data_IF_436217542805
#
_entry.id   IF_436217542805
#
_cell.length_a   1.000
_cell.length_b   1.000
_cell.length_c   1.000
_cell.angle_alpha   90.00
_cell.angle_beta   90.00
_cell.angle_gamma   90.00
#
_symmetry.space_group_name_H-M   'P 1'
#
loop_
_entity.id
_entity.type
_entity.pdbx_description
1 polymer ?
#
# COMPACT_ATOMS: atom_id res chain seq x y z
N UNK A 1 -28.42 -4.12 52.41
CA UNK A 1 -28.60 -5.61 51.96
C UNK A 1 -27.90 -6.56 52.63
N UNK A 2 -28.57 -7.83 52.95
CA UNK A 2 -27.93 -8.51 53.64
C UNK A 2 -27.96 -10.24 53.01
N UNK A 3 -27.36 -10.28 51.80
CA UNK A 3 -27.51 -11.01 51.06
C UNK A 3 -27.10 -12.33 51.22
N UNK A 4 -28.13 -13.42 51.28
CA UNK A 4 -27.26 -15.01 51.47
C UNK A 4 -26.02 -15.18 50.94
N UNK A 5 -26.02 -14.71 49.82
CA UNK A 5 -24.61 -15.55 49.17
C UNK A 5 -23.75 -14.33 48.55
N UNK A 6 -22.68 -14.18 49.11
CA UNK A 6 -21.93 -13.17 48.12
C UNK A 6 -20.92 -13.34 47.46
N UNK A 7 -20.90 -12.88 46.00
CA UNK A 7 -19.55 -13.85 45.17
C UNK A 7 -18.72 -12.67 44.80
N UNK A 8 -17.66 -13.37 44.89
CA UNK A 8 -16.57 -12.65 44.56
C UNK A 8 -15.39 -13.49 43.37
N UNK A 9 -15.05 -12.78 42.69
CA UNK A 9 -13.85 -13.51 41.26
C UNK A 9 -12.85 -14.49 41.97
N UNK A 10 -12.43 -15.22 41.56
CA UNK A 10 -11.22 -16.62 42.29
C UNK A 10 -9.81 -16.26 42.58
N UNK A 11 -9.22 -15.05 41.63
CA UNK A 11 -8.21 -14.25 42.03
C UNK A 11 -8.11 -13.39 43.09
N UNK A 12 -9.31 -13.56 43.71
CA UNK A 12 -9.31 -13.11 45.62
C UNK A 12 -9.44 -14.23 46.57
N UNK A 13 -9.09 -14.97 45.78
CA UNK A 13 -8.89 -16.59 46.98
C UNK A 13 -7.92 -17.39 47.11
N UNK A 14 -6.83 -17.17 46.53
CA UNK A 14 -5.75 -17.68 45.94
C UNK A 14 -4.29 -17.34 46.32
N UNK A 15 -4.65 -17.16 48.25
CA UNK A 15 -3.20 -16.91 48.85
C UNK A 15 -2.90 -15.23 48.66
N UNK A 16 -3.88 -14.04 47.89
CA UNK A 16 -3.77 -12.99 48.09
C UNK A 16 -4.98 -12.11 48.42
N UNK A 17 -5.65 -12.41 49.58
CA UNK A 17 -6.84 -12.15 50.53
C UNK A 17 -6.37 -10.57 51.04
N UNK A 18 -6.89 -9.61 50.14
CA UNK A 18 -6.20 -8.58 50.48
C UNK A 18 -7.39 -7.83 51.73
N UNK A 19 -6.65 -7.27 52.47
CA UNK A 19 -7.51 -6.60 54.11
C UNK A 19 -9.17 -6.71 53.76
N UNK A 20 -9.34 -5.69 52.75
CA UNK A 20 -10.56 -5.24 52.20
C UNK A 20 -11.23 -6.63 52.34
N UNK A 21 -11.02 -8.05 51.63
CA UNK A 21 -11.94 -8.74 51.48
C UNK A 21 -12.07 -9.73 52.24
N UNK A 22 -11.07 -10.03 53.68
CA UNK A 22 -10.70 -9.91 55.01
C UNK A 22 -12.14 -9.41 55.36
N UNK A 23 -12.65 -8.23 55.82
CA UNK A 23 -13.33 -7.37 56.28
C UNK A 23 -14.93 -7.90 55.91
N UNK A 24 -14.40 -7.97 53.99
CA UNK A 24 -16.09 -7.90 53.53
C UNK A 24 -16.89 -9.74 54.26
N UNK A 25 -15.55 -10.46 54.30
CA UNK A 25 -15.78 -12.04 54.44
C UNK A 25 -16.65 -12.05 55.76
N UNK A 26 -16.09 -10.82 56.93
CA UNK A 26 -16.51 -10.95 58.12
C UNK A 26 -17.61 -10.74 58.02
N UNK A 27 -18.17 -9.43 57.57
CA UNK A 27 -19.20 -8.56 57.92
C UNK A 27 -20.28 -9.78 57.20
N UNK A 28 -19.89 -10.66 55.61
CA UNK A 28 -21.05 -11.29 55.27
C UNK A 28 -21.10 -12.27 56.47
N UNK A 29 -20.51 -12.64 56.64
CA UNK A 29 -20.28 -14.39 57.96
C UNK A 29 -21.17 -13.87 59.09
N UNK A 30 -21.10 -12.51 59.62
CA UNK A 30 -21.85 -11.98 60.98
C UNK A 30 -23.25 -11.65 60.50
N UNK A 31 -23.91 -11.85 59.01
CA UNK A 31 -25.44 -12.26 59.38
C UNK A 31 -25.44 -13.42 59.11
N UNK A 32 -24.91 -14.43 58.89
CA UNK A 32 -25.12 -15.94 58.84
C UNK A 32 -24.84 -16.00 57.05
N UNK A 33 -24.44 -14.67 55.99
CA UNK A 33 -24.32 -15.20 54.80
C UNK A 33 -23.40 -16.01 54.82
N UNK A 34 -22.78 -16.47 53.26
CA UNK A 34 -21.91 -17.20 52.79
C UNK A 34 -21.32 -16.12 51.38
N UNK A 35 -19.67 -16.48 51.74
CA UNK A 35 -18.61 -15.89 50.84
C UNK A 35 -18.45 -16.89 49.53
N UNK A 36 -18.79 -16.62 48.48
CA UNK A 36 -18.39 -17.62 47.56
C UNK A 36 -17.79 -17.23 46.26
N UNK A 37 -16.77 -18.02 46.02
CA UNK A 37 -15.45 -17.61 45.31
C UNK A 37 -15.64 -18.16 43.82
N UNK A 38 -16.03 -17.47 42.76
CA UNK A 38 -16.55 -18.09 41.25
C UNK A 38 -15.43 -18.61 40.68
N UNK A 39 -15.18 -19.82 40.29
CA UNK A 39 -14.40 -20.32 39.63
C UNK A 39 -14.39 -19.17 38.23
N UNK A 40 -13.59 -18.74 37.95
CA UNK A 40 -13.15 -18.44 36.71
C UNK A 40 -12.06 -19.04 35.98
N UNK A 41 -12.36 -19.58 34.85
CA UNK A 41 -10.93 -20.32 33.72
C UNK A 41 -10.11 -19.47 32.98
N UNK A 42 -10.38 -18.53 33.46
CA UNK A 42 -9.62 -16.96 32.91
C UNK A 42 -9.54 -15.56 34.04
N UNK A 43 -8.92 -15.96 34.69
CA UNK A 43 -8.37 -14.09 35.22
C UNK A 43 -8.27 -13.34 34.50
N UNK A 44 -9.10 -12.50 33.77
CA UNK A 44 -8.59 -10.98 33.46
C UNK A 44 -9.07 -9.96 34.50
N UNK A 45 -7.40 -9.24 35.11
CA UNK A 45 -7.76 -8.27 35.62
C UNK A 45 -8.08 -7.06 34.19
N UNK A 46 -9.08 -5.77 34.96
CA UNK A 46 -9.26 -4.73 33.78
C UNK A 46 -8.07 -3.89 33.34
N UNK A 47 -6.76 -4.27 34.37
CA UNK A 47 -5.66 -3.96 34.08
C UNK A 47 -4.66 -4.48 33.22
N UNK A 48 -4.93 -5.90 33.08
CA UNK A 48 -4.13 -6.98 32.20
C UNK A 48 -5.39 -7.03 31.06
N UNK A 49 -6.53 -6.64 30.81
CA UNK A 49 -7.01 -6.40 29.74
C UNK A 49 -7.04 -4.98 28.60
N UNK A 50 -6.84 -4.59 29.61
CA UNK A 50 -6.35 -3.13 28.86
C UNK A 50 -4.65 -3.05 28.71
N UNK A 51 -4.10 -4.48 28.88
CA UNK A 51 -2.57 -3.97 28.55
C UNK A 51 -1.99 -5.44 27.82
N UNK A 52 -3.51 -5.96 27.18
CA UNK A 52 -3.35 -7.06 26.26
C UNK A 52 -3.86 -6.62 24.60
N UNK A 53 -2.98 -6.23 24.00
CA UNK A 53 -3.18 -5.80 22.87
C UNK A 53 -4.11 -6.42 22.20
N UNK A 54 -5.47 -6.59 21.53
CA UNK A 54 -6.28 -7.34 21.08
C UNK A 54 -5.36 -8.31 20.27
N UNK A 55 -5.37 -9.65 20.40
CA UNK A 55 -4.93 -10.93 19.25
C UNK A 55 -5.04 -10.74 17.76
N UNK A 56 -4.00 -10.35 17.17
CA UNK A 56 -4.03 -9.05 15.67
C UNK A 56 -4.12 -11.01 14.76
N UNK A 57 -5.42 -11.40 14.58
CA UNK A 57 -5.21 -12.05 13.99
C UNK A 57 -4.79 -12.30 12.54
N UNK A 58 -4.42 -10.85 11.91
CA UNK A 58 -3.82 -10.60 11.02
C UNK A 58 -1.88 -11.27 10.84
N UNK A 59 -1.51 -11.26 12.14
CA UNK A 59 -0.04 -11.26 12.54
C UNK A 59 -0.26 -13.14 12.72
N UNK A 60 -1.53 -13.36 12.59
CA UNK A 60 -1.32 -15.10 12.87
C UNK A 60 -1.22 -15.82 11.52
N UNK A 61 -1.93 -14.95 10.69
CA UNK A 61 -2.11 -15.02 9.50
C UNK A 61 -0.59 -14.97 8.15
N UNK A 62 -0.21 -13.82 8.51
CA UNK A 62 1.03 -13.63 8.35
C UNK A 62 2.34 -14.85 9.02
N UNK A 63 2.36 -15.08 10.02
CA UNK A 63 3.28 -16.21 10.49
C UNK A 63 2.71 -17.72 9.99
N UNK A 64 1.40 -17.92 9.50
CA UNK A 64 1.30 -19.46 9.08
C UNK A 64 1.82 -19.18 7.49
N UNK A 65 2.11 -17.86 6.57
CA UNK A 65 2.33 -17.74 5.53
C UNK A 65 3.90 -17.47 5.26
N UNK A 66 4.01 -17.31 6.51
CA UNK A 66 5.84 -17.53 6.18
C UNK A 66 6.25 -18.71 6.70
N UNK A 67 5.69 -19.69 7.94
CA UNK A 67 6.22 -20.87 8.09
C UNK A 67 6.03 -21.50 7.12
N UNK A 68 5.12 -21.53 6.40
CA UNK A 68 4.28 -22.79 5.57
C UNK A 68 5.71 -21.60 3.73
N UNK A 69 6.25 -21.12 3.74
CA UNK A 69 6.93 -20.94 3.02
C UNK A 69 8.44 -20.80 4.01
N UNK A 70 8.88 -21.19 4.46
CA UNK A 70 10.22 -21.17 5.38
C UNK A 70 10.87 -19.68 5.24
N UNK A 71 10.22 -18.79 5.58
CA UNK A 71 10.42 -17.43 5.50
C UNK A 71 10.63 -17.02 7.28
N UNK A 72 11.65 -16.30 7.67
CA UNK A 72 12.07 -15.60 9.03
C UNK A 72 11.87 -14.36 8.68
N UNK A 73 11.72 -13.51 9.64
CA UNK A 73 11.89 -12.21 9.81
C UNK A 73 13.21 -11.80 9.53
N UNK A 74 14.23 -12.59 10.18
CA UNK A 74 15.54 -12.35 9.09
C UNK A 74 15.51 -11.93 7.89
N UNK A 75 15.08 -13.04 7.26
CA UNK A 75 14.64 -13.18 5.80
C UNK A 75 14.16 -12.17 5.47
N UNK A 76 13.52 -11.62 5.86
CA UNK A 76 12.41 -9.49 5.16
C UNK A 76 13.49 -9.03 5.82
N UNK A 77 14.18 -8.84 6.94
CA UNK A 77 15.32 -7.29 7.48
C UNK A 77 16.29 -7.43 6.45
N UNK A 78 16.85 -8.85 5.76
CA UNK A 78 18.21 -8.91 5.24
C UNK A 78 17.15 -8.50 3.75
N UNK A 79 16.13 -8.62 2.96
CA UNK A 79 15.65 -8.57 2.04
C UNK A 79 16.16 -6.94 2.32
N UNK A 80 15.54 -6.73 2.87
CA UNK A 80 15.25 -4.86 2.64
C UNK A 80 16.61 -4.08 2.63
N UNK A 81 17.45 -4.86 3.28
CA UNK A 81 19.11 -4.09 2.73
C UNK A 81 19.69 -4.86 1.70
N UNK A 82 19.32 -5.70 0.71
CA UNK A 82 19.62 -6.19 -0.27
C UNK A 82 19.21 -5.29 -1.64
N UNK A 83 17.80 -4.19 -1.21
CA UNK A 83 16.87 -3.25 -2.06
C UNK A 83 17.72 -2.46 -2.80
N UNK A 84 19.04 -1.95 -2.70
CA UNK A 84 19.98 -0.48 -3.00
C UNK A 84 20.82 -1.51 -4.38
N UNK A 85 21.11 -2.78 -4.45
CA UNK A 85 21.69 -3.41 -5.55
C UNK A 85 20.87 -3.35 -7.00
N UNK A 86 19.67 -2.77 -6.70
CA UNK A 86 18.51 -3.24 -7.83
C UNK A 86 18.59 -1.52 -8.53
N UNK A 87 18.71 -1.70 -9.86
CA UNK A 87 18.46 -0.69 -10.68
C UNK A 87 16.85 -0.71 -11.28
N UNK A 88 15.66 0.24 -11.57
CA UNK A 88 14.73 0.38 -12.07
C UNK A 88 14.34 1.56 -12.56
N UNK A 89 13.81 1.13 -14.01
CA UNK A 89 13.60 2.45 -15.23
C UNK A 89 11.99 2.69 -14.49
N UNK A 90 11.26 3.65 -14.17
CA UNK A 90 9.90 3.69 -14.31
C UNK A 90 9.83 4.79 -15.07
N UNK A 91 8.49 4.39 -16.21
CA UNK A 91 8.01 5.14 -17.04
C UNK A 91 6.41 5.28 -16.70
N UNK A 92 6.29 6.86 -16.46
CA UNK A 92 5.04 6.42 -16.72
C UNK A 92 4.47 8.25 -16.37
N UNK A 93 3.07 8.46 -16.33
CA UNK A 93 2.30 9.56 -16.09
C UNK A 93 2.75 10.41 -14.70
N UNK A 94 3.62 11.64 -14.35
CA UNK A 94 3.60 12.24 -13.37
C UNK A 94 1.99 13.13 -13.09
N UNK A 95 1.99 12.94 -11.76
CA UNK A 95 0.54 13.93 -11.19
C UNK A 95 1.54 14.77 -9.45
N UNK A 96 1.01 16.14 -10.00
CA UNK A 96 1.00 17.43 -8.70
C UNK A 96 -0.07 16.85 -8.14
N UNK A 97 0.14 16.48 -7.00
CA UNK A 97 -1.12 16.25 -6.06
C UNK A 97 -0.97 17.18 -5.19
N UNK A 98 -1.65 18.18 -5.13
CA UNK A 98 -2.16 19.62 -4.21
C UNK A 98 -3.12 19.77 -3.23
N UNK A 99 -2.80 19.99 -2.32
CA UNK A 99 -3.86 19.75 -1.20
C UNK A 99 -3.99 21.65 -0.27
N UNK A 100 -4.74 22.00 -0.73
CA UNK A 100 -5.51 23.24 -0.30
C UNK A 100 -6.18 23.31 0.90
N UNK A 101 -5.74 23.46 1.81
CA UNK A 101 -6.62 24.00 3.51
C UNK A 101 -6.73 25.00 3.61
N UNK A 102 -8.58 25.02 3.97
CA UNK A 102 -9.03 25.92 4.09
C UNK A 102 -10.10 25.36 5.67
N UNK A 103 -10.58 27.27 6.04
CA UNK A 103 -11.80 27.11 7.05
C UNK A 103 -12.87 27.48 6.35
N UNK A 104 -13.77 27.06 6.83
CA UNK A 104 -15.47 27.28 6.38
C UNK A 104 -16.09 28.25 6.56
N UNK A 105 -16.47 29.72 6.24
CA UNK A 105 -17.13 30.54 6.64
C UNK A 105 -17.91 30.70 6.97
N UNK A 106 -18.95 30.19 5.83
CA UNK A 106 -20.56 29.64 5.87
C UNK A 106 -20.72 29.82 4.50
N UNK A 107 -22.09 29.77 4.34
CA UNK A 107 -23.17 29.73 2.79
C UNK A 107 -22.88 31.36 2.25
N UNK A 108 -23.16 31.99 1.25
CA UNK A 108 -23.56 33.21 0.72
C UNK A 108 -24.94 32.94 0.74
N UNK A 109 -25.43 34.20 1.13
CA UNK A 109 -26.94 34.33 0.90
C UNK A 109 -27.81 34.51 -0.09
N UNK A 110 -26.53 34.98 -1.33
CA UNK A 110 -27.07 35.97 -2.35
C UNK A 110 -27.06 34.20 -3.19
N UNK A 111 -25.75 33.65 -3.06
CA UNK A 111 -25.97 32.34 -4.13
C UNK A 111 -25.59 31.09 -3.55
N UNK A 112 -26.23 29.29 -3.44
CA UNK A 112 -26.10 28.76 -2.92
C UNK A 112 -24.45 28.30 -2.91
N UNK A 113 -23.80 29.26 -2.63
CA UNK A 113 -21.79 28.82 -2.59
C UNK A 113 -21.68 28.89 -1.38
N UNK A 114 -20.51 27.65 -1.05
CA UNK A 114 -19.76 27.29 -0.24
C UNK A 114 -18.55 28.40 0.16
N UNK A 115 -18.53 29.28 0.97
CA UNK A 115 -17.03 30.30 0.99
C UNK A 115 -16.35 30.18 1.91
N UNK A 116 -15.17 29.53 1.78
CA UNK A 116 -13.60 29.10 1.93
C UNK A 116 -12.95 30.16 2.67
N UNK A 117 -11.85 30.34 3.46
CA UNK A 117 -10.50 31.13 4.20
C UNK A 117 -9.63 30.02 3.39
N UNK A 118 -9.19 30.54 2.56
CA UNK A 118 -7.86 30.00 2.36
C UNK A 118 -6.65 29.92 3.38
N UNK A 119 -5.72 29.38 3.61
CA UNK A 119 -4.74 29.15 4.85
C UNK A 119 -3.76 28.74 4.11
N UNK A 120 -3.08 27.50 3.52
CA UNK A 120 -2.01 27.04 2.78
C UNK A 120 -2.40 26.22 1.65
N UNK A 121 -1.73 26.03 0.75
CA UNK A 121 -1.54 25.28 0.07
C UNK A 121 -0.17 24.19 0.01
N UNK A 122 0.05 23.08 0.06
CA UNK A 122 1.04 21.99 -0.10
C UNK A 122 0.97 21.06 -1.71
N UNK A 123 1.99 21.25 -2.06
CA UNK A 123 2.13 20.57 -3.35
C UNK A 123 2.84 19.20 -3.11
N UNK A 124 2.89 17.90 -3.68
CA UNK A 124 3.21 16.83 -3.43
C UNK A 124 3.35 16.25 -4.93
N UNK A 125 4.74 15.49 -5.21
CA UNK A 125 4.73 14.74 -6.28
C UNK A 125 4.48 13.38 -6.19
N UNK A 126 3.16 13.13 -6.55
CA UNK A 126 2.18 11.73 -7.49
C UNK A 126 2.96 10.84 -8.30
N UNK A 127 1.44 10.04 -8.46
CA UNK A 127 1.31 9.28 -9.75
C UNK A 127 2.61 8.57 -10.13
N UNK A 128 3.70 8.06 -11.38
CA UNK A 128 4.82 7.65 -11.43
C UNK A 128 6.23 8.32 -11.00
N UNK A 129 5.77 9.97 -10.50
CA UNK A 129 6.81 10.23 -9.87
C UNK A 129 6.89 9.50 -8.04
N UNK A 130 5.98 9.79 -7.64
CA UNK A 130 6.00 8.84 -5.48
C UNK A 130 6.44 7.35 -6.35
N UNK A 131 6.05 6.70 -7.11
CA UNK A 131 6.80 5.63 -7.35
C UNK A 131 8.41 5.51 -7.17
N UNK A 132 8.71 6.39 -8.14
CA UNK A 132 10.30 6.74 -8.47
C UNK A 132 10.97 6.87 -7.19
N UNK A 133 10.01 7.68 -5.88
CA UNK A 133 10.86 8.04 -5.01
C UNK A 133 10.66 6.94 -3.93
N UNK A 134 9.54 6.53 -4.12
CA UNK A 134 9.98 4.85 -3.15
C UNK A 134 10.89 4.15 -3.57
N UNK A 135 11.16 4.07 -4.42
CA UNK A 135 12.13 3.01 -5.00
C UNK A 135 13.31 3.73 -4.33
N UNK A 136 13.28 5.01 -4.61
CA UNK A 136 15.07 5.44 -4.51
C UNK A 136 15.19 5.38 -3.05
N UNK A 137 13.82 5.89 -2.28
CA UNK A 137 13.96 6.00 -0.66
C UNK A 137 14.66 4.07 -0.26
N UNK A 138 14.19 3.30 -0.98
CA UNK A 138 14.41 1.86 -0.97
C UNK A 138 16.01 1.79 -1.14
N UNK A 139 16.80 2.60 -1.72
CA UNK A 139 17.92 2.42 -2.13
C UNK A 139 18.63 2.11 -3.20
N UNK A 140 17.30 1.81 -4.07
CA UNK A 140 17.50 1.44 -5.44
C UNK A 140 18.19 2.75 -6.73
N UNK A 141 18.70 2.57 -7.77
CA UNK A 141 19.36 3.12 -8.85
C UNK A 141 17.77 3.34 -9.78
N UNK A 142 17.41 4.63 -9.92
CA UNK A 142 16.27 5.17 -10.06
C UNK A 142 16.44 5.85 -11.42
N UNK A 143 15.61 5.12 -13.01
CA UNK A 143 15.93 5.97 -13.79
C UNK A 143 14.11 6.15 -13.85
N UNK A 144 13.69 7.86 -14.28
CA UNK A 144 12.53 8.03 -14.18
C UNK A 144 12.39 9.08 -15.84
N UNK A 145 11.14 8.08 -16.31
CA UNK A 145 10.80 9.07 -17.75
C UNK A 145 9.61 9.40 -17.77
N UNK A 146 9.37 10.53 -17.85
CA UNK A 146 7.73 10.98 -17.69
C UNK A 146 7.93 12.28 -18.96
N UNK A 147 6.10 12.62 -18.58
CA UNK A 147 5.81 13.86 -19.63
C UNK A 147 5.47 15.17 -18.78
N UNK A 148 5.76 16.52 -18.97
CA UNK A 148 5.54 17.72 -18.26
C UNK A 148 5.33 18.56 -18.97
N UNK A 149 4.25 19.32 -18.44
CA UNK A 149 4.01 20.92 -19.17
C UNK A 149 5.19 22.08 -19.51
N UNK A 150 4.61 23.09 -20.13
CA UNK A 150 5.80 24.17 -20.42
C UNK A 150 4.66 24.93 -19.02
N UNK A 151 5.12 24.69 -17.72
CA UNK A 151 4.39 25.29 -16.52
C UNK A 151 4.95 25.21 -15.24
N UNK A 152 4.64 26.15 -14.54
CA UNK A 152 5.56 26.19 -13.38
C UNK A 152 5.20 24.54 -12.48
N UNK A 153 4.71 24.08 -12.12
CA UNK A 153 4.67 22.73 -11.67
C UNK A 153 5.50 21.18 -12.51
N UNK A 154 6.24 22.08 -13.73
CA UNK A 154 7.14 21.25 -14.29
C UNK A 154 8.56 21.26 -13.23
N UNK A 155 8.63 22.56 -13.04
CA UNK A 155 9.93 23.01 -12.21
C UNK A 155 10.05 22.63 -11.14
N UNK A 156 8.96 22.67 -10.43
CA UNK A 156 8.72 22.01 -8.98
C UNK A 156 8.85 20.25 -9.00
N UNK A 157 8.11 19.73 -10.38
CA UNK A 157 8.80 17.87 -10.40
C UNK A 157 10.04 17.71 -10.78
N UNK A 158 10.55 18.79 -11.21
CA UNK A 158 12.36 18.41 -11.64
C UNK A 158 13.46 19.30 -10.85
N UNK A 159 12.59 19.53 -9.58
CA UNK A 159 13.48 20.71 -8.12
C UNK A 159 13.27 18.80 -7.45
N UNK A 160 12.13 18.65 -7.25
CA UNK A 160 11.74 17.25 -6.28
C UNK A 160 12.63 16.15 -6.74
N UNK A 161 12.55 15.34 -7.85
CA UNK A 161 13.37 14.58 -8.67
C UNK A 161 15.04 14.64 -8.22
N UNK A 162 15.38 16.13 -8.52
CA UNK A 162 16.86 16.12 -8.52
C UNK A 162 16.75 16.12 -7.26
N UNK A 163 16.47 16.63 -6.33
CA UNK A 163 16.53 16.54 -4.32
C UNK A 163 16.59 15.08 -4.33
N UNK A 164 15.40 14.40 -4.57
CA UNK A 164 15.68 12.97 -4.73
C UNK A 164 16.61 12.05 -5.26
N UNK A 165 17.65 12.80 -5.60
CA UNK A 165 18.67 12.30 -6.86
C UNK A 165 18.18 11.30 -8.02
N UNK A 166 17.08 11.04 -7.94
CA UNK A 166 16.64 10.38 -9.26
C UNK A 166 16.95 11.04 -10.73
N UNK A 167 17.69 9.86 -11.63
CA UNK A 167 17.89 10.32 -12.84
C UNK A 167 16.57 10.27 -13.92
N UNK A 168 16.36 11.64 -14.11
CA UNK A 168 14.97 11.96 -14.85
C UNK A 168 14.80 12.49 -15.86
N UNK A 169 14.42 11.23 -16.62
CA UNK A 169 14.47 12.23 -18.32
C UNK A 169 13.08 12.68 -18.52
N UNK A 170 12.50 14.03 -18.22
CA UNK A 170 11.52 15.04 -18.38
C UNK A 170 11.13 15.30 -19.84
N UNK A 171 10.57 14.70 -20.58
CA UNK A 171 10.20 14.83 -21.84
C UNK A 171 8.92 16.17 -22.09
N UNK A 172 9.24 17.18 -22.40
CA UNK A 172 8.78 18.60 -21.85
C UNK A 172 7.55 18.98 -23.14
N UNK A 173 6.22 19.03 -22.98
CA UNK A 173 5.11 18.90 -24.03
C UNK A 173 4.79 20.07 -23.66
N UNK A 174 4.78 21.34 -24.39
CA UNK A 174 4.01 22.57 -24.26
C UNK A 174 2.21 22.56 -24.87
N UNK A 175 1.93 20.89 -25.32
CA UNK A 175 0.53 21.19 -25.74
C UNK A 175 -0.16 20.62 -24.72
N UNK A 176 0.46 20.06 -23.63
CA UNK A 176 -0.76 20.00 -22.72
C UNK A 176 0.48 20.47 -20.99
N UNK A 177 -0.46 20.50 -20.26
CA UNK A 177 -0.54 20.98 -18.51
C UNK A 177 0.79 19.61 -18.16
N UNK A 178 1.18 19.79 -17.09
CA UNK A 178 1.85 19.30 -16.01
C UNK A 178 0.30 18.76 -14.85
N UNK A 179 0.33 17.82 -15.10
CA UNK A 179 -1.08 17.15 -14.29
C UNK A 179 -1.15 17.11 -13.09
N UNK A 180 -2.16 18.29 -12.38
CA UNK A 180 -2.40 18.61 -10.87
C UNK A 180 -3.66 17.93 -10.42
N UNK A 181 -3.70 17.50 -9.60
CA UNK A 181 -5.19 17.52 -9.14
C UNK A 181 -5.04 18.05 -7.62
N UNK A 182 -6.11 19.01 -7.33
CA UNK A 182 -5.75 19.67 -6.16
C UNK A 182 -7.23 19.74 -5.52
N UNK A 183 -7.11 18.96 -4.15
CA UNK A 183 -7.88 18.86 -3.07
C UNK A 183 -7.98 19.69 -2.27
N UNK A 184 -8.90 19.97 -1.96
CA UNK A 184 -9.79 21.58 -1.29
C UNK A 184 -10.34 20.87 -0.31
N UNK A 185 -9.62 20.78 1.09
CA UNK A 185 -10.17 21.14 2.42
C UNK A 185 -10.18 21.57 3.50
N UNK A 186 -11.33 21.24 4.53
CA UNK A 186 -11.53 21.90 5.71
C UNK A 186 -11.46 21.14 6.70
N UNK A 187 -10.73 21.68 8.17
CA UNK A 187 -10.33 19.98 8.42
C UNK A 187 -9.72 18.76 8.09
N UNK A 188 -10.67 17.76 8.22
CA UNK A 188 -10.77 16.28 7.79
C UNK A 188 -11.47 16.14 6.58
N UNK A 189 -12.49 17.38 5.99
CA UNK A 189 -13.31 17.15 5.08
C UNK A 189 -12.75 16.98 3.83
N UNK A 190 -12.65 16.74 3.10
CA UNK A 190 -12.39 17.17 1.42
C UNK A 190 -13.50 17.70 0.76
N UNK A 191 -14.13 18.94 0.21
CA UNK A 191 -14.93 19.78 0.01
C UNK A 191 -15.18 19.58 -1.19
N UNK A 192 -13.66 19.38 -2.50
CA UNK A 192 -13.91 19.50 -4.05
C UNK A 192 -12.37 19.16 -3.97
N UNK A 193 -12.51 18.32 -5.34
CA UNK A 193 -11.42 18.11 -6.13
C UNK A 193 -11.09 18.55 -7.53
N UNK A 194 -10.05 19.57 -8.05
CA UNK A 194 -10.16 20.42 -9.36
C UNK A 194 -8.65 19.64 -10.05
N UNK A 195 -9.32 18.79 -10.95
CA UNK A 195 -8.58 18.21 -11.87
C UNK A 195 -7.87 19.25 -12.96
N UNK A 196 -6.14 19.19 -13.03
CA UNK A 196 -6.04 20.38 -14.62
C UNK A 196 -4.92 18.88 -14.96
N UNK A 197 -5.89 18.60 -16.27
CA UNK A 197 -5.56 17.03 -17.03
C UNK A 197 -5.34 16.88 -18.37
N UNK A 198 -4.60 16.87 -19.19
CA UNK A 198 -4.94 16.13 -20.34
C UNK A 198 -4.59 14.72 -20.51
N UNK A 199 -5.64 14.00 -21.26
CA UNK A 199 -5.74 12.36 -21.13
C UNK A 199 -5.68 12.07 -23.17
N UNK A 200 -5.53 13.24 -23.71
CA UNK A 200 -5.02 12.50 -25.23
C UNK A 200 -4.18 12.34 -25.23
N UNK A 201 -3.82 10.91 -26.33
CA UNK A 201 -2.61 10.46 -26.38
C UNK A 201 -1.52 11.62 -26.59
N UNK A 202 -0.63 10.85 -26.56
CA UNK A 202 1.13 11.24 -26.89
C UNK A 202 1.24 11.40 -27.97
N UNK A 203 1.94 12.57 -28.63
CA UNK A 203 2.93 12.67 -30.05
C UNK A 203 3.36 11.30 -30.53
N UNK A 204 3.40 10.86 -31.48
CA UNK A 204 4.73 9.36 -32.31
C UNK A 204 6.10 10.16 -31.82
N UNK A 205 6.15 11.96 -31.76
CA UNK A 205 7.54 11.84 -31.73
C UNK A 205 7.93 12.09 -30.47
N UNK A 206 7.33 12.10 -29.42
CA UNK A 206 7.06 12.02 -27.81
C UNK A 206 7.24 10.01 -27.34
N UNK A 207 6.53 9.73 -28.37
CA UNK A 207 6.49 8.39 -28.19
C UNK A 207 7.99 7.63 -28.61
N UNK A 208 8.46 8.31 -29.32
CA UNK A 208 10.08 7.67 -29.80
C UNK A 208 10.87 8.61 -29.48
N UNK A 209 10.53 9.19 -27.97
CA UNK A 209 11.92 9.70 -27.58
C UNK A 209 11.53 8.70 -26.11
N UNK A 210 10.50 8.21 -25.63
CA UNK A 210 10.27 7.36 -24.32
C UNK A 210 10.64 6.17 -24.96
N UNK A 211 10.71 5.56 -25.99
CA UNK A 211 11.09 4.06 -26.29
C UNK A 211 12.61 4.28 -26.55
N UNK A 212 13.31 5.32 -26.83
CA UNK A 212 15.04 5.78 -27.05
C UNK A 212 15.45 5.62 -25.33
N UNK A 213 14.85 6.01 -24.74
CA UNK A 213 15.04 6.13 -23.08
C UNK A 213 15.12 4.59 -21.98
N UNK A 214 13.97 3.76 -22.61
CA UNK A 214 13.98 3.03 -21.83
C UNK A 214 14.76 1.39 -22.80
N UNK A 215 15.29 1.67 -23.89
CA UNK A 215 16.30 0.64 -24.98
C UNK A 215 17.60 1.64 -24.23
N UNK A 216 17.93 2.72 -23.79
CA UNK A 216 19.17 3.08 -23.38
C UNK A 216 19.69 3.07 -22.15
N UNK A 217 18.42 2.69 -21.45
CA UNK A 217 18.78 2.56 -19.82
C UNK A 217 18.95 0.89 -19.63
N UNK A 218 20.66 1.07 -18.99
CA UNK A 218 20.56 -0.59 -18.27
C UNK A 218 20.23 -0.83 -16.92
N UNK A 219 18.82 -1.46 -16.36
CA UNK A 219 18.15 -1.72 -15.34
C UNK A 219 17.90 -2.89 -15.33
N UNK A 220 17.23 -3.45 -13.99
CA UNK A 220 16.81 -5.17 -13.73
C UNK A 220 15.48 -5.19 -14.04
N UNK A 221 14.56 -3.96 -13.88
CA UNK A 221 13.31 -4.26 -14.29
C UNK A 221 13.02 -2.64 -14.78
N UNK A 222 11.61 -2.54 -15.70
CA UNK A 222 10.69 -1.34 -16.07
C UNK A 222 9.65 -1.51 -15.13
N UNK A 223 9.33 -0.03 -14.85
CA UNK A 223 7.90 -0.22 -14.16
C UNK A 223 6.90 1.04 -15.16
N UNK A 224 5.70 0.35 -15.45
CA UNK A 224 5.04 1.04 -16.06
C UNK A 224 4.11 1.07 -15.23
N UNK A 225 3.91 2.84 -14.37
CA UNK A 225 2.70 3.51 -13.68
C UNK A 225 2.24 4.35 -14.69
N UNK A 226 0.81 3.57 -15.05
CA UNK A 226 -0.22 4.52 -15.78
C UNK A 226 -1.70 4.89 -14.90
N UNK A 227 -1.71 6.23 -15.18
CA UNK A 227 -3.01 7.36 -14.71
C UNK A 227 -3.23 7.24 -15.85
N UNK A 228 -3.38 6.69 -17.27
CA UNK A 228 -4.08 7.44 -18.60
C UNK A 228 -3.93 9.09 -18.74
N UNK A 229 -3.14 9.59 -18.78
CA UNK A 229 -2.72 10.95 -18.80
C UNK A 229 -2.16 11.33 -20.31
N UNK A 230 -1.86 10.20 -20.96
CA UNK A 230 -1.62 10.03 -22.34
C UNK A 230 -0.53 9.17 -22.74
N UNK A 231 0.51 8.93 -22.25
CA UNK A 231 1.56 7.94 -22.40
C UNK A 231 1.26 6.46 -22.86
N UNK A 232 0.03 5.95 -21.57
CA UNK A 232 -0.29 4.57 -21.98
C UNK A 232 -1.75 4.57 -22.86
N UNK A 233 -1.53 3.41 -23.97
CA UNK A 233 -2.98 3.53 -24.51
C UNK A 233 -3.14 1.91 -25.08
N UNK A 234 -3.78 1.62 -25.31
CA UNK A 234 -4.25 0.41 -26.57
C UNK A 234 -2.86 0.20 -27.49
N UNK A 235 -2.51 1.32 -28.55
CA UNK A 235 -1.65 1.48 -29.42
C UNK A 235 0.14 1.77 -28.82
N UNK A 236 0.13 2.61 -27.65
CA UNK A 236 1.48 2.86 -27.38
C UNK A 236 2.05 1.70 -26.67
N UNK A 237 1.09 1.04 -25.67
CA UNK A 237 1.64 -0.02 -24.52
C UNK A 237 2.11 -0.88 -25.94
N UNK A 238 2.07 -1.79 -26.62
CA UNK A 238 2.96 -2.75 -27.37
C UNK A 238 4.09 -1.87 -27.73
N UNK A 239 4.20 -0.74 -28.41
CA UNK A 239 5.27 0.04 -28.96
C UNK A 239 6.52 -0.04 -27.65
N UNK A 240 5.94 0.62 -26.66
CA UNK A 240 6.61 0.65 -25.35
C UNK A 240 7.23 -0.56 -24.89
N UNK A 241 6.08 -1.73 -24.49
CA UNK A 241 7.02 -3.14 -24.16
C UNK A 241 7.96 -3.30 -25.34
N UNK A 242 7.77 -3.54 -26.61
CA UNK A 242 8.58 -3.66 -27.64
C UNK A 242 10.05 -3.32 -27.37
N UNK A 243 9.92 -2.35 -26.72
CA UNK A 243 11.51 -1.43 -26.22
C UNK A 243 12.18 -2.21 -25.10
N UNK A 244 11.44 -2.27 -24.22
CA UNK A 244 12.07 -3.41 -23.06
C UNK A 244 13.17 -4.52 -23.62
N UNK A 245 13.84 -4.46 -22.88
CA UNK A 245 15.18 -5.63 -23.07
C UNK A 245 14.70 -7.11 -22.79
N UNK A 246 14.96 -8.00 -23.22
CA UNK A 246 14.00 -9.28 -23.23
C UNK A 246 14.30 -9.74 -21.82
N UNK A 247 15.48 -9.36 -21.07
CA UNK A 247 15.81 -10.25 -20.01
C UNK A 247 15.33 -8.67 -18.51
N UNK A 248 14.66 -8.45 -19.03
CA UNK A 248 14.19 -6.94 -18.17
C UNK A 248 12.56 -7.29 -17.26
N UNK A 249 12.86 -7.56 -16.04
CA UNK A 249 11.32 -7.90 -15.66
C UNK A 249 11.00 -6.59 -15.73
N UNK A 250 9.57 -6.99 -16.29
CA UNK A 250 8.33 -6.22 -16.62
C UNK A 250 7.30 -6.00 -15.41
N UNK A 251 7.36 -4.76 -15.17
CA UNK A 251 5.81 -4.44 -14.01
C UNK A 251 5.19 -3.52 -14.49
N UNK A 252 3.40 -3.61 -14.07
CA UNK A 252 2.70 -2.62 -14.71
C UNK A 252 1.92 -2.33 -13.66
N UNK A 253 1.14 -0.85 -13.55
CA UNK A 253 -0.03 -0.76 -12.22
C UNK A 253 -0.61 -0.29 -13.33
N UNK A 254 -1.92 0.35 -13.54
CA UNK A 254 -3.08 0.78 -14.26
C UNK A 254 -3.94 1.49 -13.55
N UNK A 255 -4.15 2.77 -13.28
CA UNK A 255 -5.40 3.11 -12.39
C UNK A 255 -6.59 3.14 -13.01
N UNK A 256 -7.87 3.20 -12.50
CA UNK A 256 -8.90 3.86 -13.18
C UNK A 256 -9.46 5.20 -12.83
N UNK A 257 -8.79 6.09 -13.70
CA UNK A 257 -9.47 7.22 -13.14
C UNK A 257 -10.21 8.20 -13.93
N UNK A 258 -10.37 9.60 -14.35
CA UNK A 258 -10.57 9.83 -15.47
C UNK A 258 -11.51 9.20 -16.86
N UNK A 259 -10.37 8.48 -17.31
CA UNK A 259 -10.42 7.44 -18.27
C UNK A 259 -10.18 5.95 -17.39
N UNK A 260 -11.01 5.40 -18.19
CA UNK A 260 -10.92 3.67 -18.36
C UNK A 260 -9.59 3.52 -18.42
N UNK A 261 -8.68 2.97 -16.92
CA UNK A 261 -7.42 2.15 -17.11
C UNK A 261 -8.16 0.75 -17.74
N UNK A 262 -6.69 0.04 -18.48
CA UNK A 262 -7.12 -0.94 -18.99
C UNK A 262 -5.49 -2.10 -18.65
N UNK A 263 -6.02 -2.84 -17.22
CA UNK A 263 -4.76 -3.65 -17.18
C UNK A 263 -4.72 -4.97 -17.82
N UNK A 264 -5.98 -5.33 -18.54
CA UNK A 264 -5.60 -6.04 -19.59
C UNK A 264 -4.53 -5.94 -20.74
N UNK A 265 -4.67 -4.54 -20.66
CA UNK A 265 -3.40 -4.20 -22.37
C UNK A 265 -2.09 -4.47 -22.06
N UNK A 266 -1.71 -4.59 -20.54
CA UNK A 266 -0.76 -5.01 -20.18
C UNK A 266 -0.30 -6.58 -20.17
N UNK A 267 -0.18 -7.45 -21.53
CA UNK A 267 0.10 -8.83 -21.97
C UNK A 267 1.34 -9.38 -21.78
N UNK A 268 1.58 -10.18 -20.77
CA UNK A 268 2.41 -11.26 -20.41
C UNK A 268 3.64 -9.91 -19.74
N UNK A 269 3.35 -9.72 -18.99
CA UNK A 269 3.63 -9.04 -17.74
C UNK A 269 4.52 -9.57 -16.88
N UNK A 270 5.69 -9.76 -16.02
CA UNK A 270 6.22 -10.14 -15.13
C UNK A 270 6.09 -10.10 -13.87
N UNK A 271 5.02 -8.81 -13.50
CA UNK A 271 4.20 -8.61 -12.06
C UNK A 271 3.21 -7.19 -12.84
N UNK A 272 1.87 -7.86 -12.10
CA UNK A 272 0.86 -6.95 -12.08
C UNK A 272 -0.10 -6.49 -10.64
N UNK A 273 -0.48 -5.11 -10.48
CA UNK A 273 -0.77 -4.73 -9.02
C UNK A 273 -1.52 -4.27 -9.47
N UNK A 274 -2.83 -4.62 -9.88
CA UNK A 274 -3.84 -3.75 -9.68
C UNK A 274 -4.71 -3.81 -8.46
N UNK A 275 -5.62 -2.85 -8.19
CA UNK A 275 -6.45 -2.93 -7.57
C UNK A 275 -8.01 -3.82 -7.42
N UNK A 276 -8.79 -4.26 -6.86
CA UNK A 276 -10.15 -4.85 -7.48
C UNK A 276 -10.76 -4.17 -8.00
N UNK A 277 -11.37 -2.90 -8.14
CA UNK A 277 -11.66 -1.62 -8.70
C UNK A 277 -11.19 -1.86 -10.24
N UNK A 278 -10.40 -1.91 -10.60
CA UNK A 278 -9.43 -1.65 -11.68
C UNK A 278 -9.59 -3.22 -12.45
N UNK A 279 -9.64 -4.30 -11.28
CA UNK A 279 -9.20 -5.60 -12.45
C UNK A 279 -11.01 -5.84 -12.72
N UNK A 280 -11.96 -5.42 -11.85
CA UNK A 280 -13.64 -5.56 -12.28
C UNK A 280 -13.62 -4.72 -13.48
N UNK A 281 -13.12 -3.46 -13.49
CA UNK A 281 -13.62 -2.35 -14.53
C UNK A 281 -12.78 -3.20 -15.85
N UNK A 282 -11.46 -3.68 -15.76
CA UNK A 282 -10.83 -3.64 -16.95
C UNK A 282 -11.98 -5.38 -17.70
N UNK A 283 -12.53 -5.97 -16.47
CA UNK A 283 -13.24 -7.56 -17.44
C UNK A 283 -14.85 -7.28 -17.35
N UNK A 284 -14.85 -6.01 -16.72
CA UNK A 284 -16.77 -6.09 -17.32
C UNK A 284 -16.92 -6.52 -15.89
N UNK A 285 -16.40 -7.21 -14.94
CA UNK A 285 -17.23 -8.35 -13.56
C UNK A 285 -17.64 -7.44 -12.79
N UNK A 286 -18.65 -7.34 -12.12
CA UNK A 286 -18.70 -6.42 -10.86
C UNK A 286 -19.81 -7.36 -10.02
N UNK A 287 -19.76 -8.60 -10.09
CA UNK A 287 -20.41 -9.81 -9.26
C UNK A 287 -19.34 -10.99 -8.80
N UNK A 288 -18.51 -11.14 -9.77
CA UNK A 288 -17.78 -12.65 -9.64
C UNK A 288 -16.86 -12.54 -8.40
N UNK A 289 -17.03 -13.49 -7.87
CA UNK A 289 -15.87 -14.08 -6.67
C UNK A 289 -14.09 -13.22 -6.80
N UNK A 290 -13.51 -12.98 -6.02
CA UNK A 290 -12.25 -12.81 -6.41
C UNK A 290 -11.56 -13.66 -7.16
N UNK A 291 -11.71 -15.25 -6.55
CA UNK A 291 -11.11 -16.13 -7.53
C UNK A 291 -11.21 -16.48 -8.81
N UNK A 292 -12.73 -16.45 -9.34
CA UNK A 292 -12.92 -15.99 -10.33
C UNK A 292 -12.21 -14.75 -11.46
N UNK A 293 -12.75 -13.97 -10.71
CA UNK A 293 -11.69 -12.51 -11.43
C UNK A 293 -10.43 -12.61 -11.12
N UNK A 294 -9.63 -13.06 -10.76
CA UNK A 294 -8.36 -13.15 -11.00
C UNK A 294 -7.48 -14.58 -12.16
N UNK A 295 -8.95 -15.48 -11.86
CA UNK A 295 -8.60 -16.29 -13.60
C UNK A 295 -8.73 -15.93 -14.52
N UNK A 296 -9.93 -15.04 -14.45
CA UNK A 296 -10.23 -14.20 -15.73
C UNK A 296 -9.44 -13.14 -16.52
N UNK A 297 -8.36 -12.51 -15.25
CA UNK A 297 -7.85 -11.70 -15.67
C UNK A 297 -5.90 -12.37 -15.98
N UNK A 298 -6.01 -13.55 -15.42
CA UNK A 298 -5.07 -14.17 -15.91
C UNK A 298 -4.93 -15.13 -17.33
N UNK A 299 -6.37 -15.18 -17.63
CA UNK A 299 -6.54 -15.73 -19.16
C UNK A 299 -6.05 -14.53 -20.11
N UNK A 300 -6.75 -13.16 -19.65
CA UNK A 300 -6.58 -11.61 -20.51
C UNK A 300 -5.37 -11.74 -20.68
N UNK A 301 -4.34 -11.71 -19.17
CA UNK A 301 -2.98 -10.45 -19.52
C UNK A 301 -2.33 -11.64 -19.42
N UNK A 302 -2.21 -12.87 -19.12
CA UNK A 302 -0.84 -13.85 -19.22
C UNK A 302 0.16 -13.80 -18.73
N UNK A 303 -0.12 -12.84 -17.13
CA UNK A 303 0.85 -12.79 -16.46
C UNK A 303 1.79 -13.55 -15.71
N UNK A 304 2.59 -13.77 -15.26
CA UNK A 304 3.87 -14.20 -14.10
C UNK A 304 3.14 -14.05 -12.95
N UNK A 305 2.98 -13.18 -12.65
CA UNK A 305 2.83 -13.09 -10.97
C UNK A 305 1.90 -12.01 -10.81
N UNK A 306 0.75 -12.06 -10.41
CA UNK A 306 -0.39 -11.04 -9.66
C UNK A 306 -0.20 -10.86 -8.06
N UNK A 307 -0.72 -9.49 -7.73
CA UNK A 307 -0.59 -9.05 -6.75
C UNK A 307 -1.56 -7.77 -6.42
N UNK A 308 -2.86 -8.65 -6.45
CA UNK A 308 -4.55 -7.86 -6.35
C UNK A 308 -4.72 -7.33 -4.94
N UNK A 309 -4.61 -6.03 -5.41
CA UNK A 309 -4.64 -5.37 -3.85
C UNK A 309 -6.50 -5.25 -3.64
N UNK A 310 -7.01 -5.31 -2.65
CA UNK A 310 -8.54 -5.46 -1.80
C UNK A 310 -8.70 -4.36 -0.86
N UNK A 311 -7.73 -3.17 -1.05
CA UNK A 311 -8.21 -2.28 -0.02
C UNK A 311 -7.92 -2.65 2.10
N UNK A 312 -8.78 -2.33 2.79
CA UNK A 312 -8.90 -2.72 4.15
C UNK A 312 -8.67 -4.53 4.11
N UNK A 313 -9.47 -4.95 2.91
CA UNK A 313 -9.17 -6.39 3.29
C UNK A 313 -7.75 -6.87 3.32
N UNK A 314 -6.54 -6.51 2.44
CA UNK A 314 -5.35 -6.95 2.12
C UNK A 314 -4.97 -7.14 0.47
N UNK A 315 -4.35 -8.21 0.45
CA UNK A 315 -4.11 -8.35 -0.63
C UNK A 315 -4.31 -10.04 -1.09
N UNK A 316 -4.50 -10.35 -2.49
CA UNK A 316 -4.48 -11.71 -3.17
C UNK A 316 -3.25 -12.41 -3.84
N UNK A 317 -2.34 -12.74 -3.76
CA UNK A 317 -0.96 -13.09 -4.88
C UNK A 317 -1.17 -14.19 -5.00
N UNK A 318 -1.02 -14.52 -6.40
CA UNK A 318 -0.50 -15.08 -7.30
C UNK A 318 0.80 -15.23 -8.52
N UNK A 319 1.16 -16.70 -8.49
CA UNK A 319 2.02 -17.38 -9.21
C UNK A 319 1.73 -18.22 -10.23
N UNK A 320 1.32 -18.47 -11.34
CA UNK A 320 1.22 -18.63 -12.44
C UNK A 320 2.79 -19.45 -12.63
N UNK A 321 2.31 -21.16 -13.02
CA UNK A 321 2.93 -22.07 -12.98
C UNK A 321 4.37 -21.26 -14.25
N UNK A 322 5.26 -21.77 -14.39
CA UNK A 322 5.68 -21.42 -15.76
C UNK A 322 6.63 -23.11 -16.09
N UNK A 323 5.78 -22.97 -17.61
CA UNK A 323 5.68 -24.13 -18.33
C UNK A 323 7.16 -25.06 -18.28
N UNK A 324 8.39 -24.24 -18.32
CA UNK A 324 9.44 -24.34 -19.20
C UNK A 324 10.15 -24.79 -18.10
N UNK A 325 9.53 -24.55 -16.24
CA UNK A 325 10.76 -25.33 -15.18
C UNK A 325 9.98 -26.53 -15.07
N UNK A 326 10.35 -27.72 -14.85
CA UNK A 326 9.75 -28.59 -14.41
C UNK A 326 8.99 -28.55 -13.05
N UNK A 327 9.33 -28.03 -12.26
CA UNK A 327 9.30 -27.88 -10.36
C UNK A 327 8.55 -27.09 -10.03
N UNK A 328 8.25 -25.92 -10.93
CA UNK A 328 7.62 -24.60 -10.87
C UNK A 328 6.46 -25.16 -10.40
N UNK A 329 5.71 -24.38 -9.32
CA UNK A 329 3.94 -24.58 -8.86
C UNK A 329 3.20 -23.46 -9.03
N UNK A 330 2.38 -23.17 -9.14
CA UNK A 330 0.93 -22.37 -9.08
C UNK A 330 1.17 -22.43 -7.59
N UNK A 331 1.29 -20.66 -6.96
CA UNK A 331 0.86 -20.44 -5.80
C UNK A 331 0.33 -19.51 -5.99
N UNK A 332 -1.08 -19.62 -4.63
CA UNK A 332 -2.04 -18.56 -4.33
C UNK A 332 -2.03 -18.29 -2.73
N UNK A 333 -2.07 -16.81 -2.31
CA UNK A 333 -2.16 -16.97 -0.94
C UNK A 333 -3.51 -15.68 -0.67
N UNK A 334 -3.73 -15.32 0.24
CA UNK A 334 -3.82 -14.21 0.66
C UNK A 334 -3.13 -13.54 1.91
N UNK A 335 -2.75 -12.06 2.27
CA UNK A 335 -2.61 -11.55 3.24
C UNK A 335 -2.87 -10.29 3.54
N UNK A 336 -3.37 -10.21 4.64
CA UNK A 336 -4.41 -8.98 5.34
C UNK A 336 -3.91 -7.92 5.40
N UNK A 337 -3.79 -6.69 5.60
CA UNK A 337 -3.94 -5.30 6.03
C UNK A 337 -3.22 -4.99 7.25
N UNK A 338 -2.30 -4.04 6.98
CA UNK A 338 -1.51 -3.94 8.07
C UNK A 338 -1.49 -2.67 9.07
N UNK A 339 -1.75 -1.63 8.39
CA UNK A 339 -2.08 -0.25 8.66
C UNK A 339 -2.63 -0.27 9.99
N UNK A 340 -1.97 0.31 11.31
CA UNK A 340 -2.04 0.10 12.86
C UNK A 340 -3.67 1.60 12.55
N UNK A 341 -3.18 2.89 11.75
CA UNK A 341 -4.25 3.58 11.56
C UNK A 341 -4.20 4.00 10.41
N UNK A 342 -5.56 4.66 9.92
CA UNK A 342 -5.75 4.68 8.45
C UNK A 342 -5.59 6.75 8.63
N UNK A 343 -4.72 7.46 8.09
CA UNK A 343 -4.36 8.82 7.92
C UNK A 343 -4.88 9.48 6.36
N UNK A 344 -4.41 8.70 5.37
CA UNK A 344 -4.76 8.77 4.04
C UNK A 344 -4.07 7.42 3.52
N UNK A 345 -5.28 6.94 2.53
CA UNK A 345 -4.67 5.91 1.18
C UNK A 345 -4.08 6.59 0.53
N UNK A 346 -3.91 7.78 -0.01
CA UNK A 346 -3.09 8.19 -1.40
C UNK A 346 -1.90 7.62 -1.25
N UNK A 347 -1.37 6.95 -2.28
CA UNK A 347 0.08 6.64 -2.81
C UNK A 347 0.58 5.06 -1.61
N UNK A 348 -0.77 4.75 -1.20
CA UNK A 348 -0.74 3.24 -0.57
C UNK A 348 -0.37 2.30 -1.86
N UNK A 349 -1.08 2.52 -2.88
CA UNK A 349 -0.86 1.37 -3.79
C UNK A 349 0.66 1.48 -4.97
N UNK A 350 1.29 2.76 -4.56
CA UNK A 350 2.28 3.17 -5.29
C UNK A 350 3.32 2.67 -4.19
N UNK A 351 3.50 2.42 -3.08
CA UNK A 351 4.52 2.24 -1.93
C UNK A 351 4.54 0.83 -1.92
N UNK A 352 3.23 -0.07 -2.40
CA UNK A 352 3.03 -1.60 -2.42
C UNK A 352 3.94 -2.02 -3.44
N UNK A 353 3.75 -1.79 -4.98
CA UNK A 353 3.72 -1.92 -6.00
C UNK A 353 5.78 -1.50 -6.43
N UNK A 354 6.33 -0.41 -5.36
CA UNK A 354 7.96 0.00 -5.72
C UNK A 354 8.45 -1.16 -4.29
N UNK A 355 7.81 -1.50 -3.10
CA UNK A 355 9.17 -2.31 -2.70
C UNK A 355 8.69 -4.03 -2.89
N UNK A 356 7.38 -4.04 -3.45
CA UNK A 356 6.72 -6.05 -4.18
C UNK A 356 7.90 -6.04 -4.71
N UNK A 357 7.92 -4.93 -6.04
CA UNK A 357 8.97 -4.97 -7.42
C UNK A 357 10.66 -5.27 -7.03
N UNK A 358 11.09 -4.32 -5.94
CA UNK A 358 12.27 -4.55 -5.62
C UNK A 358 12.69 -5.83 -4.61
N UNK A 359 11.91 -6.31 -4.36
CA UNK A 359 11.70 -7.81 -3.23
C UNK A 359 11.71 -8.82 -4.35
N UNK A 360 10.88 -9.00 -5.35
CA UNK A 360 10.96 -9.46 -6.44
C UNK A 360 12.20 -9.71 -7.04
N UNK A 361 12.77 -8.41 -7.35
CA UNK A 361 13.92 -8.70 -8.31
C UNK A 361 15.23 -9.58 -7.29
N UNK A 362 14.81 -8.78 -5.95
CA UNK A 362 16.18 -9.21 -4.85
C UNK A 362 16.17 -10.76 -4.46
N UNK A 363 14.78 -11.03 -4.62
CA UNK A 363 14.78 -12.84 -3.89
C UNK A 363 14.42 -13.68 -5.03
N UNK A 364 13.40 -13.05 -6.00
CA UNK A 364 12.57 -13.82 -7.17
C UNK A 364 11.42 -15.01 -6.16
N UNK A 365 11.02 -14.87 -5.37
CA UNK A 365 9.76 -14.99 -4.29
C UNK A 365 8.97 -13.94 -3.99
N UNK A 366 7.77 -14.48 -4.13
CA UNK A 366 6.23 -13.35 -4.60
C UNK A 366 5.68 -13.29 -2.99
N UNK A 367 5.90 -14.36 -2.21
CA UNK A 367 5.82 -14.08 -1.02
C UNK A 367 6.28 -13.29 0.14
N UNK A 368 7.49 -13.04 -0.36
CA UNK A 368 8.52 -12.14 0.65
C UNK A 368 7.88 -10.73 -0.25
N UNK A 369 7.84 -10.71 -1.89
CA UNK A 369 7.34 -8.94 -2.07
C UNK A 369 6.50 -9.14 -1.81
N UNK A 370 5.09 -9.53 -1.95
CA UNK A 370 3.69 -9.45 -1.31
C UNK A 370 3.77 -8.99 0.20
N UNK A 371 4.89 -9.31 1.37
CA UNK A 371 4.90 -9.44 2.89
C UNK A 371 5.75 -7.59 2.56
N UNK A 372 6.21 -7.69 1.95
CA UNK A 372 6.77 -6.50 2.01
C UNK A 372 6.39 -5.13 1.41
N UNK A 373 5.84 -5.63 0.68
CA UNK A 373 4.86 -4.08 -0.81
C UNK A 373 3.63 -3.69 0.21
N UNK A 374 3.51 -5.19 1.28
CA UNK A 374 1.73 -4.87 2.04
C UNK A 374 2.25 -3.88 3.13
N UNK A 375 3.61 -3.74 3.73
CA UNK A 375 4.04 -3.31 5.00
C UNK A 375 4.21 -2.02 4.29
N UNK A 376 4.99 -1.69 2.96
CA UNK A 376 5.05 -0.67 2.46
C UNK A 376 4.36 0.34 2.30
N UNK A 377 2.75 -0.47 1.99
CA UNK A 377 1.44 -0.03 1.82
C UNK A 377 1.02 0.46 3.03
N UNK A 378 1.28 -0.21 4.18
CA UNK A 378 0.59 0.19 5.76
C UNK A 378 1.05 1.77 6.41
N UNK A 379 2.88 1.37 5.98
CA UNK A 379 3.67 2.66 6.46
C UNK A 379 2.52 3.80 5.80
N UNK A 380 2.46 3.70 4.39
CA UNK A 380 2.09 5.12 3.29
C UNK A 380 1.08 5.69 3.85
N UNK A 381 -0.30 4.57 4.19
CA UNK A 381 -1.58 4.70 5.01
C UNK A 381 -1.53 5.55 6.27
N UNK A 382 -0.61 5.42 7.30
CA UNK A 382 -0.32 5.70 8.14
C UNK A 382 0.76 7.53 8.24
N UNK A 383 0.95 7.81 6.89
CA UNK A 383 0.98 9.31 6.85
C UNK A 383 0.01 10.20 6.05
N UNK A 384 0.23 11.51 6.33
CA UNK A 384 -0.21 12.63 5.40
C UNK A 384 0.50 12.98 4.64
N UNK A 385 -0.42 12.93 3.35
CA UNK A 385 0.04 13.77 2.01
C UNK A 385 0.98 12.59 1.33
N UNK A 386 2.05 12.68 0.30
CA UNK A 386 2.46 11.73 -0.48
C UNK A 386 3.55 11.25 -0.49
N UNK A 387 4.18 10.86 0.96
CA UNK A 387 5.61 10.86 1.39
C UNK A 387 6.41 9.43 1.04
N UNK A 388 7.38 8.96 0.71
CA UNK A 388 8.04 7.83 0.05
C UNK A 388 8.67 7.33 1.48
N UNK A 389 8.10 6.26 1.41
CA UNK A 389 8.56 4.98 2.39
C UNK A 389 9.66 4.76 2.57
N UNK A 390 10.72 4.42 3.78
CA UNK A 390 11.82 4.15 4.18
C UNK A 390 12.24 3.05 4.71
N UNK A 391 12.84 2.13 4.03
CA UNK A 391 13.22 0.56 4.71
C UNK A 391 13.16 0.91 6.26
N UNK A 392 14.07 1.99 6.75
CA UNK A 392 13.97 1.99 8.60
C UNK A 392 12.27 1.91 8.82
N UNK A 393 11.33 2.66 8.41
CA UNK A 393 9.86 2.22 8.70
C UNK A 393 9.14 1.43 8.67
N UNK A 394 9.65 0.21 7.18
CA UNK A 394 9.14 -0.99 7.31
C UNK A 394 9.92 -1.73 7.98
N UNK A 395 11.14 -1.52 8.44
CA UNK A 395 11.62 -2.52 9.78
C UNK A 395 11.22 -2.61 11.04
N UNK A 396 10.84 -1.52 11.15
CA UNK A 396 9.95 -0.72 12.86
C UNK A 396 9.11 -1.70 12.34
N UNK A 397 8.38 -1.80 11.58
CA UNK A 397 6.94 -2.30 11.31
C UNK A 397 7.16 -4.01 11.34
N UNK A 398 8.19 -4.46 10.75
CA UNK A 398 8.33 -5.86 10.89
C UNK A 398 9.00 -6.61 12.26
N UNK A 399 9.69 -5.03 13.27
CA UNK A 399 9.87 -5.66 14.76
C UNK A 399 8.70 -5.92 15.89
N UNK A 400 7.88 -4.73 15.73
CA UNK A 400 6.41 -4.61 16.25
C UNK A 400 5.68 -5.86 15.64
N UNK A 401 5.38 -6.45 14.75
CA UNK A 401 5.09 -7.55 14.42
C UNK A 401 5.92 -8.85 15.19
N UNK A 402 7.27 -8.86 15.25
CA UNK A 402 7.83 -10.08 15.95
C UNK A 402 7.91 -10.05 17.53
N UNK A 403 7.95 -8.47 17.48
CA UNK A 403 7.80 -8.82 19.30
C UNK A 403 6.78 -9.33 19.73
N UNK A 404 5.77 -8.57 18.92
CA UNK A 404 4.01 -9.23 19.35
C UNK A 404 3.89 -10.70 19.08
N UNK A 405 4.81 -11.06 18.28
CA UNK A 405 4.44 -13.02 17.89
C UNK A 405 5.20 -13.66 18.97
N UNK A 406 6.38 -13.51 19.64
CA UNK A 406 6.98 -13.61 20.42
C UNK A 406 6.52 -13.91 22.10
N UNK A 407 6.03 -12.65 22.04
CA UNK A 407 5.20 -12.37 23.45
C UNK A 407 4.20 -13.90 23.52
N UNK A 408 3.41 -14.41 22.57
CA UNK A 408 2.98 -16.10 22.86
C UNK A 408 3.48 -16.58 23.04
N UNK A 409 4.82 -17.08 22.73
CA UNK A 409 5.80 -17.95 23.29
C UNK A 409 6.10 -18.02 24.31
N UNK A 410 6.43 -17.34 25.72
CA UNK A 410 6.64 -16.98 26.09
C UNK A 410 5.91 -17.06 27.78
N UNK A 411 4.66 -17.90 27.38
CA UNK A 411 3.63 -18.46 28.39
C UNK A 411 3.85 -20.12 28.46
#
# INVERSE_FOLDING_TARGET
LKPDFFAKGFDYSSGRITPATNEEAKIVSGYGGEMIFTPGDVIYSSTKILNLSKPKIENDILLDLMNKHKITFDTLKQTLKKLKNVSVHVVGDTIVDSYTRTNLIGGNTKTPTTSVLYQEKNDYVGGAGIVAKHLKSAGAKVYFTTILGKDNFKNFVISEMKKSKIITNAIIDGTRPTTNKNTILSGVYKLLKIDKVDNQPISEKVLKKIQSYIKKQKCNAVIFSDFRHGIFNKNSIPELVSSIPKKVFKVADSQVATRWGNIIDFQKFDLLTPNEREARFSLADQDSSISVLTRDLAKQTRFKNLILKLGSRGIVSIKKKDKEIKKDKEITFALPSFPSKLVDSTGTGDALLSYATLSMIATKSLVISSILGSLAGACECEKDGNIAITPEEILKKINLIEESSNYKIRK
#
